data_IF_332723906512
#
_entry.id   IF_332723906512
#
_cell.length_a   1.000
_cell.length_b   1.000
_cell.length_c   1.000
_cell.angle_alpha   90.00
_cell.angle_beta   90.00
_cell.angle_gamma   90.00
#
_symmetry.space_group_name_H-M   'P 1'
#
loop_
_entity.id
_entity.type
_entity.pdbx_description
1 polymer ?
#
# COMPACT_ATOMS: atom_id res chain seq x y z
N UNK A 1 -16.17 7.39 11.37
CA UNK A 1 -15.11 6.36 10.86
C UNK A 1 -15.29 5.16 10.52
N UNK A 2 -14.67 4.62 9.70
CA UNK A 2 -14.74 3.22 9.03
C UNK A 2 -13.70 2.86 9.74
N UNK A 3 -13.73 2.76 11.19
CA UNK A 3 -12.28 1.66 11.71
C UNK A 3 -11.90 0.50 11.22
N UNK A 4 -11.10 0.08 10.23
CA UNK A 4 -10.52 -1.03 10.30
C UNK A 4 -10.53 -1.90 9.05
N UNK A 5 -12.15 -1.49 8.25
CA UNK A 5 -12.44 -2.29 7.18
C UNK A 5 -11.30 -1.79 5.66
N UNK A 6 -11.21 -0.31 5.50
CA UNK A 6 -10.28 0.19 4.67
C UNK A 6 -8.86 -0.06 4.55
N UNK A 7 -8.13 -0.78 6.15
CA UNK A 7 -6.82 -1.03 6.34
C UNK A 7 -6.93 -1.97 5.90
N UNK A 8 -7.61 -2.95 6.27
CA UNK A 8 -7.97 -4.65 5.84
C UNK A 8 -7.63 -5.10 4.50
N UNK A 9 -8.54 -3.74 4.08
CA UNK A 9 -8.55 -3.88 2.10
C UNK A 9 -7.01 -3.91 1.72
N UNK A 10 -6.15 -2.73 1.89
CA UNK A 10 -5.23 -2.21 1.99
C UNK A 10 -4.14 -3.30 2.22
N UNK A 11 -3.89 -4.09 3.49
CA UNK A 11 -3.44 -4.68 3.83
C UNK A 11 -3.77 -6.25 3.03
N UNK A 12 -4.93 -6.88 2.33
CA UNK A 12 -4.81 -7.41 1.43
C UNK A 12 -4.41 -7.12 -0.26
N UNK A 13 -4.61 -5.65 -0.11
CA UNK A 13 -3.84 -5.53 -1.67
C UNK A 13 -2.67 -5.99 -1.53
N UNK A 14 -1.76 -4.79 -1.07
CA UNK A 14 -0.51 -4.82 -0.41
C UNK A 14 0.04 -6.43 -0.46
N UNK A 15 -0.19 -7.20 0.50
CA UNK A 15 -0.26 -8.91 0.05
C UNK A 15 -0.68 -9.43 -1.16
N UNK A 16 -1.77 -9.52 -1.95
CA UNK A 16 -2.04 -9.83 -3.35
C UNK A 16 -0.85 -9.35 -4.27
N UNK A 17 -0.56 -8.28 -4.21
CA UNK A 17 0.58 -7.43 -5.37
C UNK A 17 1.90 -8.36 -5.09
N UNK A 18 2.20 -8.94 -3.61
CA UNK A 18 3.70 -9.46 -3.69
C UNK A 18 3.44 -10.80 -4.11
N UNK A 19 2.32 -11.94 -3.92
CA UNK A 19 1.97 -13.05 -4.12
C UNK A 19 2.01 -12.74 -5.88
N UNK A 20 1.13 -11.81 -6.22
CA UNK A 20 0.89 -11.93 -7.81
C UNK A 20 1.24 -10.60 -8.36
N UNK A 21 2.15 -9.89 -8.62
CA UNK A 21 3.15 -9.06 -9.21
C UNK A 21 2.45 -8.37 -10.86
N UNK A 22 1.62 -9.54 -11.30
CA UNK A 22 1.80 -9.43 -12.84
C UNK A 22 -0.05 -9.02 -12.51
N UNK A 23 -0.89 -9.15 -11.77
CA UNK A 23 -2.42 -8.96 -11.72
C UNK A 23 -2.52 -7.79 -12.05
N UNK A 24 -3.72 -7.30 -12.85
CA UNK A 24 -4.10 -5.82 -12.86
C UNK A 24 -5.63 -6.11 -11.82
N UNK A 25 -5.77 -4.05 -11.49
CA UNK A 25 -6.84 -4.16 -11.44
C UNK A 25 -7.65 -3.38 -12.31
N UNK A 26 -9.00 -3.34 -12.00
CA UNK A 26 -10.34 -2.85 -12.81
C UNK A 26 -10.88 -1.91 -11.97
N UNK A 27 -11.20 -0.66 -12.59
CA UNK A 27 -12.34 0.69 -12.00
C UNK A 27 -13.61 0.24 -12.26
N UNK A 28 -14.53 0.00 -11.61
CA UNK A 28 -15.91 -0.63 -12.38
C UNK A 28 -16.46 0.22 -13.32
N UNK A 29 -16.48 1.27 -13.52
CA UNK A 29 -16.32 2.26 -15.02
C UNK A 29 -15.68 2.67 -15.76
N UNK A 30 -14.33 2.01 -15.82
CA UNK A 30 -13.17 2.40 -16.39
C UNK A 30 -12.76 0.96 -16.72
N UNK A 31 -13.07 0.29 -17.87
CA UNK A 31 -12.55 -1.14 -18.83
C UNK A 31 -10.78 -0.38 -18.84
N UNK A 32 -10.36 -0.30 -17.88
CA UNK A 32 -8.70 -0.16 -18.49
C UNK A 32 -7.98 -0.90 -17.24
N UNK A 33 -6.98 -1.74 -17.64
CA UNK A 33 -6.86 -2.74 -16.63
C UNK A 33 -5.33 -1.51 -16.25
N UNK A 34 -5.58 -1.71 -14.78
CA UNK A 34 -4.37 -1.00 -13.87
C UNK A 34 -3.46 -1.93 -13.51
N UNK A 35 -1.72 -1.90 -13.72
CA UNK A 35 -1.59 -2.80 -12.45
C UNK A 35 -1.40 -3.11 -11.52
N UNK A 36 -1.72 -4.01 -10.13
CA UNK A 36 -2.27 -3.67 -9.24
C UNK A 36 -0.99 -3.17 -8.43
N UNK A 37 0.43 -3.00 -8.70
CA UNK A 37 1.39 -2.42 -8.14
C UNK A 37 1.38 -0.85 -8.48
N UNK A 38 0.81 -0.61 -9.68
CA UNK A 38 0.88 0.89 -9.74
C UNK A 38 -0.11 1.39 -9.05
N UNK A 39 -1.57 0.95 -8.76
CA UNK A 39 -2.68 1.24 -8.06
C UNK A 39 -2.10 1.25 -6.49
N UNK A 40 -1.86 0.60 -5.82
CA UNK A 40 -1.18 0.21 -4.46
C UNK A 40 -0.20 0.88 -4.09
N UNK A 41 0.81 1.34 -4.78
CA UNK A 41 1.66 2.97 -4.42
C UNK A 41 0.71 4.13 -5.13
N UNK A 42 0.17 4.33 -6.07
CA UNK A 42 -0.71 5.65 -6.13
C UNK A 42 -1.67 5.79 -5.22
N UNK A 43 -2.27 4.37 -4.74
CA UNK A 43 -2.98 5.04 -3.45
C UNK A 43 -2.85 5.10 -2.44
N UNK A 44 -1.10 4.77 -1.97
CA UNK A 44 -0.47 4.82 -0.51
C UNK A 44 -0.09 5.93 -0.87
N UNK A 45 0.66 7.27 -1.87
CA UNK A 45 1.06 7.62 -2.13
C UNK A 45 0.03 9.26 -1.73
N UNK A 46 -1.23 8.26 -2.62
CA UNK A 46 -2.44 10.12 -2.30
C UNK A 46 -2.37 10.42 -1.18
N UNK A 47 -2.63 8.84 0.22
CA UNK A 47 -3.11 8.81 1.32
C UNK A 47 -1.87 9.52 1.79
N UNK A 48 -0.31 9.49 1.54
CA UNK A 48 0.26 10.46 2.14
C UNK A 48 0.34 11.67 2.03
N UNK A 49 -0.17 12.26 0.85
CA UNK A 49 -0.42 13.31 0.73
C UNK A 49 -1.69 13.92 1.50
N UNK A 50 -2.53 13.24 1.27
CA UNK A 50 -3.55 13.41 1.82
C UNK A 50 -3.65 14.11 3.68
N UNK A 51 -2.35 13.16 3.97
CA UNK A 51 -2.13 13.72 5.75
C UNK A 51 -1.82 14.97 5.64
N UNK A 52 -0.64 14.97 4.75
CA UNK A 52 0.54 16.30 4.60
C UNK A 52 -0.05 17.11 4.40
N UNK A 53 -1.13 17.31 3.92
CA UNK A 53 -2.11 18.93 3.36
C UNK A 53 -3.56 18.70 4.64
N UNK A 54 -3.71 17.87 5.45
CA UNK A 54 -5.15 17.56 6.44
C UNK A 54 -6.12 17.58 5.72
N UNK A 55 -6.25 17.01 4.25
CA UNK A 55 -7.37 17.28 3.49
C UNK A 55 -8.33 16.11 4.71
N UNK A 56 -9.28 16.58 4.33
CA UNK A 56 -10.68 15.73 4.89
C UNK A 56 -10.35 15.04 5.89
N UNK A 57 -11.64 13.67 6.31
CA UNK A 57 -11.85 13.40 7.89
C UNK A 57 -11.34 11.89 7.10
N UNK A 58 -10.29 12.19 6.48
CA UNK A 58 -10.49 10.05 5.72
C UNK A 58 -9.33 9.51 6.80
N UNK A 59 -9.43 8.35 7.17
CA UNK A 59 -8.71 7.51 7.84
C UNK A 59 -7.48 7.43 7.34
N UNK A 60 -6.41 8.06 7.09
CA UNK A 60 -5.26 7.73 5.95
C UNK A 60 -4.14 7.06 6.94
N UNK A 61 -4.16 7.60 7.76
CA UNK A 61 -3.44 6.11 9.54
C UNK A 61 -3.69 4.71 9.31
N UNK A 62 -4.96 4.47 8.68
CA UNK A 62 -5.38 3.05 8.92
C UNK A 62 -5.13 2.55 7.38
N UNK A 63 -4.92 3.06 6.12
CA UNK A 63 -4.69 2.27 4.99
C UNK A 63 -3.43 2.32 4.68
N UNK A 64 -2.12 2.96 5.48
CA UNK A 64 -0.69 3.11 5.89
C UNK A 64 -0.98 2.03 6.91
N UNK A 65 -1.05 1.62 8.23
CA UNK A 65 -1.21 0.85 9.45
C UNK A 65 -1.18 -0.62 8.27
N UNK A 66 -2.56 -0.85 7.43
CA UNK A 66 -2.78 -2.00 6.94
C UNK A 66 -1.95 -2.08 5.85
N UNK A 67 -1.63 -1.24 4.75
CA UNK A 67 -0.64 -2.29 3.71
C UNK A 67 0.52 -2.24 4.39
N UNK A 68 0.89 -1.57 5.79
CA UNK A 68 2.37 -2.15 6.50
C UNK A 68 2.61 -3.25 6.79
N UNK A 69 1.08 -3.84 7.40
CA UNK A 69 1.05 -5.28 8.51
C UNK A 69 0.67 -5.85 7.33
N UNK A 70 0.01 -5.91 5.98
CA UNK A 70 -0.31 -6.89 5.45
C UNK A 70 1.13 -7.22 4.63
N UNK A 71 1.74 -6.03 4.11
CA UNK A 71 3.28 -6.37 3.73
C UNK A 71 4.73 -6.66 4.70
N UNK A 72 4.54 -6.36 5.83
CA UNK A 72 5.25 -7.74 6.57
C UNK A 72 4.87 -8.92 6.92
N UNK A 73 3.51 -8.88 7.33
CA UNK A 73 3.09 -10.27 7.63
C UNK A 73 3.36 -11.05 6.26
N UNK A 74 2.96 -10.84 5.67
CA UNK A 74 3.22 -11.51 3.81
C UNK A 74 5.05 -12.08 3.77
N UNK A 75 5.75 -11.04 3.65
CA UNK A 75 7.09 -11.36 3.74
C UNK A 75 7.35 -12.15 4.70
N UNK A 76 7.07 -11.87 6.07
CA UNK A 76 7.15 -13.18 7.11
C UNK A 76 6.80 -14.48 7.34
N UNK A 77 5.44 -14.53 6.23
CA UNK A 77 4.85 -15.92 6.25
C UNK A 77 5.58 -16.63 4.83
N UNK A 78 5.72 -15.72 3.90
CA UNK A 78 6.06 -16.00 2.58
C UNK A 78 7.77 -15.46 2.37
N UNK A 79 8.92 -16.06 3.11
CA UNK A 79 9.98 -15.03 2.74
C UNK A 79 10.74 -15.47 1.39
N UNK A 80 10.57 -16.11 0.79
CA UNK A 80 11.00 -16.82 -0.74
C UNK A 80 10.14 -15.65 -1.27
N UNK A 81 9.68 -14.74 -1.16
CA UNK A 81 9.44 -13.58 -2.09
C UNK A 81 10.35 -12.57 -2.47
N UNK A 82 11.24 -12.41 -1.40
CA UNK A 82 12.40 -11.38 -1.28
C UNK A 82 13.56 -12.12 -2.52
N UNK A 83 13.47 -13.37 -2.94
CA UNK A 83 14.12 -14.21 -3.50
C UNK A 83 14.00 -13.69 -5.44
N UNK A 84 12.48 -14.13 -5.19
CA UNK A 84 12.09 -14.30 -6.48
C UNK A 84 11.25 -13.21 -6.91
N UNK A 85 11.02 -11.84 -6.13
CA UNK A 85 9.57 -11.05 -6.57
C UNK A 85 10.91 -10.08 -5.76
N UNK A 86 12.06 -9.74 -5.84
CA UNK A 86 12.56 -9.05 -5.43
C UNK A 86 12.36 -7.16 -6.00
N UNK A 87 12.28 -7.07 -7.40
CA UNK A 87 11.67 -6.17 -7.61
C UNK A 87 10.25 -5.34 -7.16
N UNK A 88 9.14 -6.69 -6.53
CA UNK A 88 8.08 -5.68 -6.51
C UNK A 88 8.37 -5.58 -4.88
N UNK A 89 8.66 -6.34 -3.99
CA UNK A 89 9.14 -5.95 -2.63
C UNK A 89 9.84 -4.77 -2.60
N UNK A 90 10.57 -4.22 -3.31
CA UNK A 90 11.73 -3.35 -3.22
C UNK A 90 10.60 -2.47 -3.62
N UNK A 91 9.78 -2.16 -4.52
CA UNK A 91 8.94 -1.40 -4.97
C UNK A 91 7.95 -1.06 -3.98
N UNK A 92 7.33 -1.78 -3.28
CA UNK A 92 6.24 -1.79 -2.70
C UNK A 92 6.55 -0.62 -1.20
N UNK A 93 8.16 -1.16 -1.16
CA UNK A 93 8.55 -0.75 0.19
C UNK A 93 9.15 0.71 0.59
N UNK A 94 8.82 1.22 -1.05
CA UNK A 94 9.30 2.68 -1.36
C UNK A 94 8.11 3.34 -0.63
N UNK A 95 6.67 3.69 -0.86
CA UNK A 95 5.65 4.54 -0.20
C UNK A 95 5.57 4.33 1.46
N UNK A 96 6.10 3.08 1.93
CA UNK A 96 6.22 2.29 3.39
C UNK A 96 7.58 3.43 4.27
N UNK A 97 8.59 3.27 3.10
CA UNK A 97 9.48 3.80 3.90
C UNK A 97 9.42 5.17 4.00
N UNK A 98 8.91 6.11 2.16
CA UNK A 98 8.82 7.49 2.48
C UNK A 98 8.00 7.85 3.40
N UNK A 99 6.99 7.51 4.01
CA UNK A 99 5.68 7.45 4.74
C UNK A 99 6.66 7.04 6.71
N UNK A 100 6.98 6.65 6.79
CA UNK A 100 7.87 6.45 7.72
C UNK A 100 8.84 6.84 7.87
N UNK A 101 9.54 7.73 7.19
CA UNK A 101 10.80 9.12 7.18
C UNK A 101 10.11 10.38 7.38
N UNK A 102 8.92 10.33 6.76
CA UNK A 102 8.22 12.13 6.58
C UNK A 102 7.80 11.84 7.99
N UNK A 103 7.09 10.89 9.14
CA UNK A 103 6.48 10.85 10.31
C UNK A 103 7.57 11.17 10.90
N UNK A 104 9.20 10.83 10.94
CA UNK A 104 10.44 10.62 11.92
C UNK A 104 10.72 12.20 11.37
N UNK A 105 10.70 12.39 10.62
CA UNK A 105 10.80 13.95 10.17
C UNK A 105 9.66 14.92 11.01
N UNK A 106 8.90 14.43 11.73
CA UNK A 106 7.46 15.43 11.92
C UNK A 106 7.36 16.57 10.48
N UNK A 107 7.15 15.81 9.53
CA UNK A 107 6.78 16.16 8.29
C UNK A 107 5.06 16.58 7.50
N UNK A 108 4.81 15.44 8.71
CA UNK A 108 3.16 14.98 8.55
C UNK A 108 3.32 14.64 10.12
#
# INVERSE_FOLDING_TARGET
SAIGASGAVSGILYSAILFYPNMSLYLFFIPIPIPAWLFGILYLLYSIYGMKKSLGNIGHDAHFGGALAGYCLTIFIAPSLIETQLWIVALLSVPLLLLFILIKLKKI
#
